data_IF_154082400084
#
_entry.id   IF_154082400084
#
_cell.length_a   1.000
_cell.length_b   1.000
_cell.length_c   1.000
_cell.angle_alpha   90.00
_cell.angle_beta   90.00
_cell.angle_gamma   90.00
#
_symmetry.space_group_name_H-M   'P 1'
#
loop_
_entity.id
_entity.type
_entity.pdbx_description
1 polymer ?
#
# COMPACT_ATOMS: atom_id res chain seq x y z
N UNK A 1 16.94 -7.20 -30.50
CA UNK A 1 16.41 -7.00 -31.70
C UNK A 1 15.68 -5.66 -32.32
N UNK A 2 16.01 -5.39 -33.30
CA UNK A 2 15.45 -4.12 -33.73
C UNK A 2 14.10 -4.22 -34.22
N UNK A 3 12.79 -4.01 -33.88
CA UNK A 3 11.72 -3.95 -34.95
C UNK A 3 11.53 -3.63 -36.20
N UNK A 4 10.80 -4.08 -37.20
CA UNK A 4 10.92 -3.84 -38.32
C UNK A 4 10.17 -2.25 -38.69
N UNK A 5 10.91 -1.28 -39.11
CA UNK A 5 9.77 0.05 -39.27
C UNK A 5 9.57 -0.11 -40.54
N UNK A 6 8.70 0.50 -40.41
CA UNK A 6 7.19 1.28 -41.81
C UNK A 6 7.58 2.43 -42.33
N UNK A 7 8.28 2.76 -43.64
CA UNK A 7 8.42 3.75 -43.99
C UNK A 7 6.59 4.97 -43.84
N UNK A 8 5.65 4.29 -43.49
CA UNK A 8 4.71 5.14 -43.62
C UNK A 8 4.14 5.66 -42.33
N UNK A 9 4.34 5.00 -41.06
CA UNK A 9 4.50 5.70 -40.22
C UNK A 9 5.62 6.71 -39.24
N UNK A 10 6.28 7.10 -40.39
CA UNK A 10 7.65 8.30 -40.30
C UNK A 10 6.88 9.73 -40.27
N UNK A 11 5.78 10.14 -40.58
CA UNK A 11 5.29 11.38 -40.23
C UNK A 11 4.25 11.11 -39.19
N UNK A 12 3.78 10.35 -37.76
CA UNK A 12 3.15 10.06 -36.91
C UNK A 12 3.91 10.51 -35.83
N UNK A 13 3.50 11.24 -34.91
CA UNK A 13 3.65 11.96 -33.77
C UNK A 13 4.03 10.52 -32.74
N UNK A 14 2.70 9.61 -32.84
CA UNK A 14 2.98 8.76 -32.42
C UNK A 14 2.28 7.15 -32.68
N UNK A 15 2.75 5.88 -32.38
CA UNK A 15 2.01 4.72 -33.13
C UNK A 15 1.85 4.24 -32.27
N UNK A 16 0.70 3.34 -31.71
CA UNK A 16 0.20 1.71 -30.66
C UNK A 16 0.91 0.80 -31.66
N UNK A 17 2.03 -0.32 -30.51
CA UNK A 17 2.09 -1.27 -30.70
C UNK A 17 1.02 -2.04 -31.15
N UNK A 18 1.07 -3.30 -32.02
CA UNK A 18 0.45 -3.92 -32.51
C UNK A 18 -0.22 -5.15 -31.38
N UNK A 19 -1.56 -5.52 -31.42
CA UNK A 19 -2.11 -5.79 -30.08
C UNK A 19 -1.84 -7.05 -29.68
N UNK A 20 -1.02 -7.53 -30.68
CA UNK A 20 -0.30 -9.10 -29.84
C UNK A 20 1.55 -9.10 -29.05
N UNK A 21 1.68 -7.72 -29.33
CA UNK A 21 2.58 -7.28 -28.60
C UNK A 21 2.32 -6.52 -27.50
N UNK A 22 1.63 -6.58 -26.99
CA UNK A 22 1.43 -6.08 -25.64
C UNK A 22 -0.08 -6.21 -24.54
N UNK A 23 -0.02 -6.32 -23.80
CA UNK A 23 -1.52 -6.76 -23.12
C UNK A 23 -2.27 -5.38 -22.92
N UNK A 24 -3.37 -5.28 -23.76
CA UNK A 24 -3.94 -3.95 -23.96
C UNK A 24 -5.12 -4.00 -22.87
N UNK A 25 -5.61 -4.86 -22.70
CA UNK A 25 -6.51 -4.91 -21.52
C UNK A 25 -5.87 -4.72 -19.83
N UNK A 26 -4.23 -4.74 -19.74
CA UNK A 26 -3.94 -4.53 -18.77
C UNK A 26 -2.84 -3.28 -19.07
N UNK A 27 -2.90 -2.47 -19.40
CA UNK A 27 -2.14 -1.49 -19.32
C UNK A 27 -2.08 -0.25 -18.58
N UNK A 28 -2.77 -0.39 -17.72
CA UNK A 28 -3.29 1.16 -16.39
C UNK A 28 -2.38 1.41 -15.70
N UNK A 29 -1.08 1.08 -16.00
CA UNK A 29 0.50 1.88 -15.70
C UNK A 29 0.71 2.63 -16.21
N UNK A 30 0.21 2.95 -17.77
CA UNK A 30 0.39 4.29 -18.33
C UNK A 30 -0.31 5.42 -17.34
N UNK A 31 -1.20 5.50 -16.70
CA UNK A 31 -1.53 6.51 -15.81
C UNK A 31 -1.03 6.73 -14.40
N UNK A 32 0.15 6.01 -14.05
CA UNK A 32 1.00 5.48 -12.26
C UNK A 32 1.18 6.72 -12.40
N UNK A 33 2.01 7.86 -13.09
CA UNK A 33 2.27 9.32 -12.93
C UNK A 33 1.40 9.87 -12.53
N UNK A 34 0.49 10.36 -12.99
CA UNK A 34 -1.13 10.96 -13.04
C UNK A 34 -1.92 10.47 -11.59
N UNK A 35 -1.54 9.37 -11.64
CA UNK A 35 -2.18 8.61 -10.33
C UNK A 35 -1.49 8.89 -9.00
N UNK A 36 -0.43 9.28 -9.25
CA UNK A 36 0.55 9.20 -7.84
C UNK A 36 0.74 11.09 -7.63
N UNK A 37 0.73 11.82 -8.66
CA UNK A 37 0.50 12.92 -8.50
C UNK A 37 -0.93 13.24 -7.85
N UNK A 38 -1.81 12.78 -7.90
CA UNK A 38 -3.25 12.72 -7.95
C UNK A 38 -3.58 12.88 -6.01
N UNK A 39 -2.69 11.33 -5.61
CA UNK A 39 -2.63 11.06 -4.65
C UNK A 39 -1.61 12.15 -3.39
N UNK A 40 -0.56 12.29 -4.27
CA UNK A 40 0.26 13.48 -3.38
C UNK A 40 -0.84 14.85 -2.86
N UNK A 41 -0.98 15.83 -4.34
CA UNK A 41 -1.92 16.51 -4.50
C UNK A 41 -2.65 16.75 -3.78
N UNK A 42 -4.02 15.94 -3.79
CA UNK A 42 -5.24 16.04 -3.45
C UNK A 42 -5.21 15.07 -1.84
N UNK A 43 -4.53 14.26 -1.63
CA UNK A 43 -4.64 13.68 -0.32
C UNK A 43 -2.93 13.64 0.47
N UNK A 44 -2.34 13.82 0.15
CA UNK A 44 -0.98 14.75 0.65
C UNK A 44 -0.19 13.02 1.13
N UNK A 45 -0.23 12.36 0.42
CA UNK A 45 -0.02 10.82 0.25
C UNK A 45 1.36 11.22 -0.77
N UNK A 46 2.67 10.62 -0.17
CA UNK A 46 4.06 10.62 -1.14
C UNK A 46 4.03 9.30 -1.76
N UNK A 47 4.81 9.25 -2.30
CA UNK A 47 4.83 8.12 -2.90
C UNK A 47 5.02 6.90 -1.94
N UNK A 48 5.87 7.38 -0.99
CA UNK A 48 6.49 5.79 -0.26
C UNK A 48 5.41 5.56 1.16
N UNK A 49 4.84 6.11 1.27
CA UNK A 49 3.79 6.41 2.04
C UNK A 49 2.50 5.65 1.23
N UNK A 50 1.98 5.60 -0.12
CA UNK A 50 1.04 4.89 -0.47
C UNK A 50 1.92 3.54 -0.76
N UNK A 51 3.25 3.16 -1.00
CA UNK A 51 3.91 1.94 -1.18
C UNK A 51 3.68 1.02 0.15
N UNK A 52 3.61 1.40 0.88
CA UNK A 52 3.01 0.95 2.21
C UNK A 52 2.01 0.62 2.45
N UNK A 53 0.76 1.84 2.14
CA UNK A 53 -0.72 1.56 2.26
C UNK A 53 -0.78 0.01 0.60
N UNK A 54 -0.36 0.61 0.15
CA UNK A 54 -0.58 -0.86 -0.64
C UNK A 54 -0.10 -2.09 -0.48
N UNK A 55 0.88 -2.08 0.11
CA UNK A 55 1.44 -3.15 0.28
C UNK A 55 0.78 -4.31 2.02
N UNK A 56 0.05 -2.87 2.93
CA UNK A 56 -0.65 -3.92 3.61
C UNK A 56 -2.13 -3.82 3.31
N UNK A 57 -2.54 -3.77 1.74
CA UNK A 57 -3.80 -3.69 1.47
C UNK A 57 -4.51 -4.83 1.13
N UNK A 58 -3.77 -6.36 1.69
CA UNK A 58 -4.47 -7.45 1.63
C UNK A 58 -4.22 -7.81 3.37
N UNK A 59 -4.08 -7.20 3.98
CA UNK A 59 -3.36 -7.68 5.77
C UNK A 59 -4.84 -7.63 6.27
N UNK A 60 -5.28 -8.35 7.06
CA UNK A 60 -6.03 -7.93 8.27
C UNK A 60 -5.78 -6.91 9.43
N UNK A 61 -4.17 -7.30 9.43
CA UNK A 61 -3.16 -6.38 10.75
C UNK A 61 -2.03 -6.73 10.03
N UNK A 62 -1.15 -5.95 10.80
CA UNK A 62 0.04 -6.34 10.75
C UNK A 62 0.91 -5.88 11.56
N UNK A 63 2.43 -6.15 12.25
CA UNK A 63 3.09 -5.07 12.89
C UNK A 63 4.07 -4.05 11.85
N UNK A 64 4.53 -3.62 12.64
CA UNK A 64 5.82 -2.29 12.07
C UNK A 64 6.83 -2.99 11.69
N UNK A 65 7.32 -4.20 12.34
CA UNK A 65 8.22 -4.89 11.99
C UNK A 65 8.69 -5.90 10.53
N UNK A 66 7.04 -6.61 10.70
CA UNK A 66 6.76 -7.22 9.21
C UNK A 66 6.85 -6.45 8.09
N UNK A 67 6.32 -5.15 8.21
CA UNK A 67 6.33 -4.37 7.10
C UNK A 67 7.97 -3.48 6.66
N UNK A 68 8.43 -3.43 7.64
CA UNK A 68 10.20 -3.29 7.24
C UNK A 68 10.35 -4.16 6.97
N UNK A 69 10.57 -5.33 7.51
CA UNK A 69 11.61 -6.69 6.46
C UNK A 69 10.87 -6.59 5.36
N UNK A 70 9.59 -6.63 5.21
CA UNK A 70 9.60 -7.23 3.46
C UNK A 70 9.79 -6.02 2.26
N UNK A 71 9.38 -4.80 3.09
CA UNK A 71 9.94 -3.67 2.53
C UNK A 71 11.51 -3.16 2.13
N UNK A 72 12.62 -4.11 3.38
CA UNK A 72 13.54 -3.86 3.39
C UNK A 72 13.81 -2.05 3.88
N UNK A 73 13.31 -1.83 5.12
CA UNK A 73 13.07 -0.74 5.23
C UNK A 73 13.58 -1.21 7.06
N UNK A 74 13.80 0.01 7.67
CA UNK A 74 13.90 0.06 8.62
C UNK A 74 12.65 0.46 10.12
N UNK A 75 12.45 -0.50 10.75
CA UNK A 75 11.38 -0.72 11.74
C UNK A 75 11.09 1.18 12.13
N UNK A 76 11.78 1.70 12.79
CA UNK A 76 11.70 2.78 13.00
C UNK A 76 11.45 3.98 11.86
N UNK A 77 11.78 3.89 10.58
CA UNK A 77 11.20 4.41 9.62
C UNK A 77 9.82 4.63 9.21
N UNK A 78 9.41 2.96 9.36
CA UNK A 78 8.07 2.62 9.12
C UNK A 78 7.33 3.30 10.03
N UNK A 79 7.27 3.49 10.87
CA UNK A 79 6.72 3.78 12.43
C UNK A 79 6.38 5.78 12.25
N UNK A 80 7.42 6.13 12.15
CA UNK A 80 7.94 8.37 11.80
C UNK A 80 7.30 8.08 10.69
N UNK A 81 7.50 7.55 9.91
CA UNK A 81 7.19 8.05 7.91
C UNK A 81 5.95 7.61 7.72
N UNK A 82 5.01 6.29 8.12
CA UNK A 82 3.89 5.88 7.74
C UNK A 82 2.93 6.07 8.97
N UNK A 83 3.26 5.28 9.97
CA UNK A 83 2.48 4.87 11.02
C UNK A 83 1.98 5.71 11.61
N UNK A 84 2.98 6.42 12.04
CA UNK A 84 2.05 7.92 13.21
C UNK A 84 1.22 9.00 12.08
N UNK A 85 2.05 9.32 10.98
CA UNK A 85 1.11 10.48 10.31
C UNK A 85 0.05 9.37 9.90
N UNK A 86 -0.28 8.31 9.64
CA UNK A 86 -1.63 7.72 8.76
C UNK A 86 -2.25 7.15 10.26
N UNK A 87 -1.62 7.44 11.87
CA UNK A 87 -2.67 7.43 12.53
C UNK A 87 -3.52 8.97 12.82
N UNK A 88 -2.67 9.75 12.69
CA UNK A 88 -3.14 11.09 13.02
C UNK A 88 -3.77 10.96 11.78
N UNK A 89 -4.36 10.96 10.67
CA UNK A 89 -5.32 10.95 9.44
C UNK A 89 -5.96 10.02 9.48
N UNK A 90 -6.48 9.40 10.48
CA UNK A 90 -7.69 8.11 10.51
C UNK A 90 -7.41 7.42 9.33
N UNK A 91 -5.99 6.91 8.58
CA UNK A 91 -5.80 5.55 7.89
C UNK A 91 -5.31 4.57 8.42
N UNK A 92 -4.96 4.67 9.42
CA UNK A 92 -4.57 3.52 10.60
C UNK A 92 -4.64 3.86 11.99
N UNK A 93 -4.93 2.54 12.44
CA UNK A 93 -5.44 2.08 13.66
C UNK A 93 -4.74 0.96 14.49
N UNK A 94 -4.50 0.80 15.69
CA UNK A 94 -4.15 -0.08 16.61
C UNK A 94 -5.32 -1.20 16.89
N UNK A 95 -5.34 -2.38 15.85
CA UNK A 95 -6.08 -3.45 16.04
C UNK A 95 -5.90 -4.35 17.00
N UNK A 96 -4.99 -4.71 17.51
CA UNK A 96 -4.38 -5.16 18.97
C UNK A 96 -3.12 -3.92 19.28
N UNK A 97 -3.44 -3.44 20.80
CA UNK A 97 -2.62 -3.36 22.07
C UNK A 97 -2.98 -3.51 23.37
N UNK A 98 -1.27 -3.73 23.58
CA UNK A 98 -1.45 -4.02 25.53
C UNK A 98 -2.07 -3.23 26.19
N UNK A 99 -2.46 -2.01 26.03
CA UNK A 99 -3.85 -1.15 26.57
C UNK A 99 -5.11 -1.36 25.90
N UNK A 100 -5.47 -2.29 25.30
CA UNK A 100 -7.00 -2.83 24.48
C UNK A 100 -7.52 -3.20 25.84
N UNK A 101 -8.29 -2.91 26.88
CA UNK A 101 -8.14 -4.14 28.19
C UNK A 101 -9.52 -4.32 27.46
N UNK A 102 -9.80 -5.73 26.63
CA UNK A 102 -11.26 -5.87 26.85
C UNK A 102 -11.29 -7.72 25.86
N UNK A 103 -10.34 -8.42 25.75
CA UNK A 103 -10.59 -10.00 25.08
C UNK A 103 -10.08 -11.19 26.13
N UNK A 104 -9.41 -10.95 27.22
CA UNK A 104 -8.91 -11.90 28.03
C UNK A 104 -10.18 -11.82 29.15
N UNK A 105 -10.42 -13.76 29.28
CA UNK A 105 -10.97 -13.90 30.57
C UNK A 105 -10.08 -13.81 31.70
N UNK A 106 -10.31 -14.38 32.73
CA UNK A 106 -9.68 -14.29 33.99
C UNK A 106 -8.72 -15.57 34.16
N UNK A 107 -8.93 -16.34 33.65
CA UNK A 107 -8.78 -17.50 33.44
C UNK A 107 -7.60 -17.99 32.30
N UNK A 108 -7.86 -17.05 30.92
CA UNK A 108 -6.75 -17.13 29.55
C UNK A 108 -5.77 -16.16 30.69
N UNK A 109 -6.02 -15.58 31.33
CA UNK A 109 -4.87 -14.90 31.63
C UNK A 109 -3.89 -15.55 32.79
N UNK A 110 -4.56 -16.32 33.28
CA UNK A 110 -3.89 -17.64 34.13
C UNK A 110 -2.93 -19.00 33.58
N UNK A 111 -3.13 -18.94 32.08
CA UNK A 111 -2.57 -19.71 31.36
C UNK A 111 -1.63 -18.95 30.21
N UNK A 112 -1.87 -17.44 30.06
CA UNK A 112 -1.09 -17.21 28.94
C UNK A 112 0.03 -17.09 29.05
N UNK A 113 1.24 -17.85 28.73
CA UNK A 113 2.82 -17.99 28.57
C UNK A 113 3.25 -16.54 27.52
N UNK A 114 3.31 -15.70 28.51
CA UNK A 114 3.75 -14.42 27.55
C UNK A 114 4.91 -14.08 26.91
N UNK A 115 5.36 -14.26 25.41
CA UNK A 115 6.07 -14.24 24.45
C UNK A 115 6.50 -12.84 24.46
N UNK A 116 8.07 -12.51 23.92
CA UNK A 116 8.00 -11.30 23.40
C UNK A 116 6.97 -10.70 22.56
N UNK A 117 7.30 -11.59 21.62
CA UNK A 117 5.94 -11.39 20.28
C UNK A 117 4.36 -11.21 21.01
N UNK A 118 3.93 -11.19 21.79
CA UNK A 118 2.47 -11.02 22.56
C UNK A 118 2.01 -9.28 22.48
N UNK A 119 3.57 -8.61 22.61
CA UNK A 119 3.52 -7.24 23.46
C UNK A 119 3.69 -6.48 21.91
N UNK A 120 3.60 -7.06 20.64
CA UNK A 120 4.28 -6.02 19.66
C UNK A 120 2.34 -5.58 19.20
N UNK A 121 2.55 -4.01 18.78
CA UNK A 121 1.04 -3.45 18.74
C UNK A 121 1.32 -4.15 16.72
N UNK A 122 -0.20 -4.22 16.88
CA UNK A 122 -0.77 -5.12 16.04
C UNK A 122 -1.31 -3.43 15.04
N UNK A 123 -1.53 -3.08 13.85
CA UNK A 123 -1.81 -1.83 13.11
C UNK A 123 -3.04 -2.36 11.76
N UNK A 124 -3.88 -1.93 11.62
CA UNK A 124 -4.66 -2.35 10.41
C UNK A 124 -5.62 -0.77 9.53
N UNK A 125 -5.38 -1.08 8.24
CA UNK A 125 -5.81 -0.05 7.46
C UNK A 125 -7.77 0.55 7.99
N UNK A 126 -8.04 1.60 8.01
CA UNK A 126 -9.26 1.80 8.54
C UNK A 126 -9.82 1.66 7.05
N UNK A 127 -11.21 1.84 7.26
CA UNK A 127 -12.21 1.66 5.65
C UNK A 127 -12.03 2.73 5.20
N UNK A 128 -11.70 4.20 5.03
CA UNK A 128 -10.71 4.76 4.63
C UNK A 128 -9.81 5.11 3.87
N UNK A 129 -8.90 3.87 4.41
CA UNK A 129 -7.62 4.05 3.66
C UNK A 129 -8.24 2.82 2.52
N UNK A 130 -8.91 1.74 2.61
CA UNK A 130 -9.01 0.71 2.07
C UNK A 130 -9.66 1.64 0.39
N UNK A 131 -10.82 2.71 0.75
CA UNK A 131 -10.93 3.38 -0.03
C UNK A 131 -10.10 4.10 -1.01
N UNK A 132 -9.61 4.65 -0.68
CA UNK A 132 -8.40 5.93 -1.10
C UNK A 132 -7.71 4.59 -1.63
N UNK A 133 -7.35 2.94 -1.46
CA UNK A 133 -6.77 2.46 -2.18
C UNK A 133 -7.36 1.87 -3.40
N UNK A 134 -8.36 1.65 -3.24
CA UNK A 134 -9.39 1.41 -4.22
C UNK A 134 -9.40 2.91 -5.51
N UNK A 135 -9.75 3.85 -4.92
CA UNK A 135 -9.87 4.69 -5.83
C UNK A 135 -8.61 5.04 -6.46
N UNK A 136 -7.26 4.93 -6.20
CA UNK A 136 -5.94 4.25 -6.56
C UNK A 136 -6.21 3.48 -7.62
N UNK A 137 -6.66 1.99 -7.91
CA UNK A 137 -6.40 1.50 -8.55
C UNK A 137 -7.17 1.84 -9.89
N UNK A 138 -8.51 2.19 -9.33
CA UNK A 138 -10.04 2.52 -10.43
C UNK A 138 -8.55 3.85 -11.64
N UNK A 139 -7.76 4.46 -11.32
CA UNK A 139 -7.21 5.59 -11.61
C UNK A 139 -6.05 5.13 -12.79
N UNK A 140 -6.14 3.75 -12.02
CA UNK A 140 -4.53 3.11 -12.52
C UNK A 140 -5.88 2.92 -13.95
N UNK A 141 -6.67 1.99 -13.81
CA UNK A 141 -7.46 1.62 -14.84
C UNK A 141 -7.94 2.55 -16.01
N UNK A 142 -8.66 3.57 -15.66
CA UNK A 142 -8.96 4.69 -16.44
C UNK A 142 -7.71 5.38 -17.91
#
# INVERSE_FOLDING_TARGET
MKSKRSKKKKMREFAKLRSYEYNRERNGLKNLDLSLKYMRDEHQINYTFLMIMLFCYDLEFWTADYVAEQLNRSSKKVKELFIYPAMHRDLVYKHFDRLSPGKMTHEEHLFYEESKMSYRVRYALTQKARLLIQKFYTMLED
#
